data_IF_113953362438
#
_entry.id   IF_113953362438
#
_cell.length_a   1.000
_cell.length_b   1.000
_cell.length_c   1.000
_cell.angle_alpha   90.00
_cell.angle_beta   90.00
_cell.angle_gamma   90.00
#
_symmetry.space_group_name_H-M   'P 1'
#
loop_
_entity.id
_entity.type
_entity.pdbx_description
1 polymer ?
#
# COMPACT_ATOMS: atom_id res chain seq x y z
N UNK A 1 -20.87 -46.22 59.56
CA UNK A 1 -20.35 -45.33 59.02
C UNK A 1 -20.31 -45.57 57.57
N UNK A 2 -20.97 -44.31 56.38
CA UNK A 2 -21.09 -44.95 54.94
C UNK A 2 -19.20 -44.48 54.73
N UNK A 3 -19.57 -44.95 53.54
CA UNK A 3 -18.85 -44.71 52.17
C UNK A 3 -18.92 -43.35 51.65
N UNK A 4 -18.18 -42.59 51.50
CA UNK A 4 -18.40 -41.04 50.63
C UNK A 4 -18.09 -41.38 48.83
N UNK A 5 -19.47 -41.36 48.35
CA UNK A 5 -19.38 -41.29 46.98
C UNK A 5 -18.51 -40.29 45.93
N UNK A 6 -17.61 -40.37 44.82
CA UNK A 6 -17.27 -38.72 44.39
C UNK A 6 -18.24 -38.29 43.51
N UNK A 7 -18.33 -37.04 43.54
CA UNK A 7 -19.10 -36.34 42.61
C UNK A 7 -18.58 -35.58 41.48
N UNK A 8 -19.31 -36.10 40.32
CA UNK A 8 -19.11 -35.70 38.68
C UNK A 8 -19.20 -34.50 38.47
N UNK A 9 -18.20 -33.43 38.70
CA UNK A 9 -18.69 -32.18 38.28
C UNK A 9 -18.89 -32.12 36.73
N UNK A 10 -20.06 -31.05 36.18
CA UNK A 10 -20.27 -31.47 35.16
C UNK A 10 -20.09 -30.08 34.76
N UNK A 11 -19.31 -30.07 33.05
CA UNK A 11 -18.35 -28.95 32.82
C UNK A 11 -19.93 -28.08 32.14
N UNK A 12 -19.71 -26.77 32.07
CA UNK A 12 -20.51 -25.97 31.44
C UNK A 12 -20.28 -26.13 30.11
N UNK A 13 -21.40 -26.50 29.31
CA UNK A 13 -21.55 -26.08 27.90
C UNK A 13 -21.60 -24.80 27.03
N UNK A 14 -20.89 -25.36 26.10
CA UNK A 14 -20.97 -23.51 24.83
C UNK A 14 -21.85 -23.17 24.67
N UNK A 15 -21.79 -21.38 24.75
CA UNK A 15 -22.51 -20.85 24.32
C UNK A 15 -21.58 -19.75 23.08
N UNK A 16 -21.27 -20.40 22.27
CA UNK A 16 -19.79 -20.12 21.46
C UNK A 16 -20.63 -19.76 20.00
N UNK A 17 -21.86 -19.91 19.76
CA UNK A 17 -22.56 -20.32 17.93
C UNK A 17 -23.30 -19.16 18.43
N UNK A 18 -24.11 -18.52 19.05
CA UNK A 18 -25.21 -17.74 19.03
C UNK A 18 -24.70 -16.03 19.26
N UNK A 19 -23.37 -15.87 19.80
CA UNK A 19 -22.71 -14.82 20.03
C UNK A 19 -21.30 -14.40 18.83
N UNK A 20 -21.25 -15.37 18.03
CA UNK A 20 -20.46 -16.18 17.01
C UNK A 20 -21.19 -15.42 15.87
N UNK A 21 -22.54 -15.42 15.82
CA UNK A 21 -23.53 -15.57 14.72
C UNK A 21 -23.90 -14.23 15.14
N UNK A 22 -23.97 -13.25 16.28
CA UNK A 22 -24.30 -12.10 16.60
C UNK A 22 -22.97 -11.58 15.85
N UNK A 23 -22.31 -11.02 16.27
CA UNK A 23 -20.98 -10.74 15.95
C UNK A 23 -20.65 -11.01 14.39
N UNK A 24 -20.86 -11.64 13.82
CA UNK A 24 -21.03 -12.39 12.49
C UNK A 24 -22.32 -11.44 11.62
N UNK A 25 -23.36 -11.13 12.52
CA UNK A 25 -24.39 -10.63 11.61
C UNK A 25 -24.40 -8.89 11.92
N UNK A 26 -23.80 -8.24 12.86
CA UNK A 26 -23.20 -6.90 13.22
C UNK A 26 -21.97 -6.56 12.03
N UNK A 27 -21.29 -7.73 11.46
CA UNK A 27 -20.82 -7.16 10.49
C UNK A 27 -21.18 -7.16 8.91
N UNK A 28 -22.78 -7.77 8.99
CA UNK A 28 -23.55 -7.70 7.65
C UNK A 28 -24.54 -6.89 7.53
N UNK A 29 -24.64 -6.16 8.92
CA UNK A 29 -25.45 -4.98 8.86
C UNK A 29 -25.46 -3.62 8.61
N UNK A 30 -23.71 -3.02 8.50
CA UNK A 30 -23.29 -2.36 7.79
C UNK A 30 -23.15 -2.54 6.18
N UNK A 31 -24.29 -2.01 5.37
CA UNK A 31 -24.33 -2.27 3.95
C UNK A 31 -23.06 -2.76 3.00
N UNK A 32 -23.44 -3.93 2.67
CA UNK A 32 -22.64 -4.90 1.61
C UNK A 32 -22.89 -4.19 -0.26
N UNK A 33 -22.81 -3.12 -0.14
CA UNK A 33 -23.34 -2.51 -1.37
C UNK A 33 -21.34 -2.58 -1.85
N UNK A 34 -21.37 -3.28 -2.60
CA UNK A 34 -20.01 -3.00 -3.17
C UNK A 34 -19.86 -1.79 -3.72
N UNK A 35 -18.74 -1.27 -3.51
CA UNK A 35 -18.30 -0.06 -3.98
C UNK A 35 -18.27 0.30 -4.84
N UNK A 36 -19.08 1.12 -5.72
CA UNK A 36 -19.47 1.29 -7.29
C UNK A 36 -18.07 1.56 -8.05
N UNK A 37 -18.18 1.22 -9.39
CA UNK A 37 -17.30 0.55 -10.16
C UNK A 37 -18.07 1.00 -11.56
N UNK A 38 -17.25 2.31 -12.11
CA UNK A 38 -17.64 2.62 -13.64
C UNK A 38 -16.37 2.17 -14.31
N UNK A 39 -16.21 1.92 -15.64
CA UNK A 39 -15.36 1.94 -15.96
C UNK A 39 -15.57 3.13 -17.53
N UNK A 40 -14.87 3.54 -18.14
CA UNK A 40 -14.45 4.72 -19.04
C UNK A 40 -13.27 4.94 -19.70
N UNK A 41 -13.18 5.47 -20.59
CA UNK A 41 -11.87 5.62 -21.45
C UNK A 41 -11.85 6.92 -21.96
N UNK A 42 -10.57 7.36 -21.34
CA UNK A 42 -9.47 8.28 -21.89
C UNK A 42 -8.72 8.55 -22.93
N UNK A 43 -9.15 9.44 -23.41
CA UNK A 43 -7.95 10.05 -25.16
C UNK A 43 -6.37 9.74 -24.54
N UNK A 44 -6.19 9.66 -25.35
CA UNK A 44 -4.59 9.09 -25.28
C UNK A 44 -3.62 8.97 -26.65
N UNK A 45 -2.88 9.92 -27.17
CA UNK A 45 -2.40 9.81 -28.52
C UNK A 45 -3.67 9.12 -29.91
N UNK A 46 -3.26 8.30 -30.69
CA UNK A 46 -4.17 7.54 -31.20
C UNK A 46 -5.01 6.79 -30.49
N UNK A 47 -5.05 6.49 -29.39
CA UNK A 47 -5.69 5.36 -28.82
C UNK A 47 -6.66 6.24 -27.33
N UNK A 48 -6.72 5.19 -26.10
CA UNK A 48 -7.91 5.33 -24.82
C UNK A 48 -6.73 4.82 -24.20
N UNK A 49 -7.04 4.93 -23.03
CA UNK A 49 -6.59 4.58 -22.00
C UNK A 49 -7.70 3.95 -20.98
N UNK A 50 -7.96 2.76 -20.79
CA UNK A 50 -9.02 1.97 -19.95
C UNK A 50 -8.93 2.40 -18.38
N UNK A 51 -9.85 3.01 -17.84
CA UNK A 51 -10.07 3.33 -16.18
C UNK A 51 -11.02 2.67 -16.12
N UNK A 52 -10.78 2.32 -14.49
CA UNK A 52 -12.01 2.00 -13.16
C UNK A 52 -12.21 3.14 -12.62
N UNK A 53 -12.96 3.79 -12.68
CA UNK A 53 -13.26 4.45 -11.18
C UNK A 53 -13.93 3.65 -9.83
N UNK A 54 -13.61 4.12 -9.06
CA UNK A 54 -13.97 2.50 -7.73
C UNK A 54 -14.85 3.96 -7.06
N UNK A 55 -15.67 3.67 -6.19
CA UNK A 55 -16.41 4.46 -4.78
C UNK A 55 -17.65 5.50 -5.58
N UNK A 56 -17.52 6.77 -4.67
CA UNK A 56 -18.55 7.90 -5.12
C UNK A 56 -18.16 8.54 -6.71
N UNK A 57 -19.26 8.20 -7.36
CA UNK A 57 -19.32 8.66 -8.89
C UNK A 57 -19.14 10.30 -9.18
N UNK A 58 -19.98 10.87 -7.76
CA UNK A 58 -20.26 12.08 -7.75
C UNK A 58 -19.44 13.54 -7.41
N UNK A 59 -18.24 12.78 -7.07
CA UNK A 59 -16.80 13.03 -6.02
C UNK A 59 -15.99 13.14 -7.12
N UNK A 60 -14.80 14.26 -6.82
CA UNK A 60 -13.79 13.65 -7.99
C UNK A 60 -12.98 13.06 -7.45
N UNK A 61 -12.26 11.83 -7.77
CA UNK A 61 -11.07 11.27 -7.30
C UNK A 61 -10.14 11.76 -6.38
N UNK A 62 -9.74 11.34 -5.11
CA UNK A 62 -8.75 11.27 -4.01
C UNK A 62 -7.17 11.45 -4.91
N UNK A 63 -7.73 9.60 -5.41
CA UNK A 63 -5.92 9.09 -6.07
C UNK A 63 -6.48 8.40 -7.03
N UNK A 64 -5.52 9.02 -8.14
CA UNK A 64 -5.11 8.31 -9.27
C UNK A 64 -3.96 7.05 -9.14
N UNK A 65 -4.72 6.40 -9.95
CA UNK A 65 -3.50 4.84 -9.58
C UNK A 65 -3.60 4.09 -11.00
N UNK A 66 -2.19 3.03 -10.57
CA UNK A 66 -2.15 2.31 -11.80
C UNK A 66 -1.09 1.45 -11.30
N UNK A 67 -1.54 -0.06 -11.91
CA UNK A 67 -1.01 -1.11 -11.77
C UNK A 67 0.32 -1.54 -11.88
N UNK A 68 1.06 -2.62 -11.47
CA UNK A 68 2.36 -3.05 -11.73
C UNK A 68 2.83 -3.27 -13.29
N UNK A 69 3.74 -3.92 -13.40
CA UNK A 69 4.04 -4.31 -14.56
C UNK A 69 3.72 -5.79 -15.02
N UNK A 70 2.35 -5.96 -16.03
CA UNK A 70 1.96 -7.25 -16.92
C UNK A 70 0.51 -7.53 -15.62
N UNK A 71 0.04 -7.17 -14.92
CA UNK A 71 -0.75 -7.30 -14.00
C UNK A 71 -2.49 -6.70 -14.34
N UNK A 72 -2.30 -5.71 -15.34
CA UNK A 72 -3.42 -5.04 -15.63
C UNK A 72 -4.55 -4.30 -14.54
N UNK A 73 -5.81 -4.05 -14.72
CA UNK A 73 -6.85 -3.47 -13.99
C UNK A 73 -7.22 -4.83 -12.88
N UNK A 74 -7.22 -6.16 -14.15
CA UNK A 74 -7.70 -7.38 -13.01
C UNK A 74 -7.20 -8.44 -12.12
N UNK A 75 -6.02 -7.73 -11.71
CA UNK A 75 -4.84 -7.92 -11.09
C UNK A 75 -5.43 -7.83 -9.39
N UNK A 76 -5.45 -8.96 -8.86
CA UNK A 76 -6.02 -8.90 -7.31
C UNK A 76 -5.37 -7.92 -6.48
N UNK A 77 -4.33 -7.59 -6.08
CA UNK A 77 -4.04 -6.62 -5.60
C UNK A 77 -4.40 -5.36 -5.87
N UNK A 78 -4.66 -5.06 -7.60
CA UNK A 78 -5.09 -3.74 -7.12
C UNK A 78 -6.63 -3.68 -7.31
N UNK A 79 -7.40 -4.76 -7.49
CA UNK A 79 -8.59 -4.42 -7.14
C UNK A 79 -9.45 -4.48 -5.76
N UNK A 80 -8.30 -5.73 -4.61
CA UNK A 80 -8.85 -5.33 -3.48
C UNK A 80 -8.04 -4.17 -2.88
N UNK A 81 -6.97 -3.83 -3.33
CA UNK A 81 -6.47 -2.42 -3.19
C UNK A 81 -7.43 -1.21 -3.31
N UNK A 82 -8.05 -0.97 -4.72
CA UNK A 82 -8.61 -0.21 -4.69
C UNK A 82 -10.38 -0.20 -4.25
N UNK A 83 -10.72 -1.33 -4.19
CA UNK A 83 -12.35 -1.40 -2.84
C UNK A 83 -12.14 -1.19 -1.44
N UNK A 84 -10.66 -1.48 -1.06
CA UNK A 84 -10.28 -1.03 0.40
C UNK A 84 -10.19 0.51 0.49
N UNK A 85 -9.92 0.98 -0.76
CA UNK A 85 -9.76 2.74 -0.62
C UNK A 85 -11.21 3.49 -0.92
N UNK A 86 -11.88 2.96 -2.28
CA UNK A 86 -13.43 3.37 -2.55
C UNK A 86 -14.31 3.32 -1.04
N UNK A 87 -13.83 2.44 0.29
CA UNK A 87 -14.70 2.85 1.27
C UNK A 87 -14.36 3.93 1.70
N UNK A 88 -13.71 4.83 1.96
CA UNK A 88 -13.21 5.74 2.24
C UNK A 88 -13.45 7.42 1.20
N UNK A 89 -12.99 7.06 0.43
CA UNK A 89 -12.87 7.85 -0.97
C UNK A 89 -12.90 7.68 -2.42
N UNK A 90 -13.25 8.23 -3.41
CA UNK A 90 -13.16 7.84 -5.01
C UNK A 90 -11.61 7.63 -5.55
N UNK A 91 -11.20 6.36 -5.63
CA UNK A 91 -10.15 6.09 -7.11
C UNK A 91 -10.31 5.88 -8.24
N UNK A 92 -9.19 6.40 -9.26
CA UNK A 92 -9.03 6.40 -10.60
C UNK A 92 -8.28 5.28 -10.75
N UNK A 93 -8.51 4.00 -11.24
CA UNK A 93 -7.35 2.74 -11.51
C UNK A 93 -7.37 3.24 -12.84
N UNK A 94 -5.93 3.15 -14.23
CA UNK A 94 -5.93 3.24 -15.46
C UNK A 94 -4.84 1.97 -15.14
N UNK A 95 -5.15 1.70 -16.57
CA UNK A 95 -4.44 0.25 -17.23
C UNK A 95 -3.29 1.02 -17.99
N UNK A 96 -2.37 1.00 -17.71
CA UNK A 96 -0.87 1.90 -18.45
C UNK A 96 -0.11 0.28 -18.80
N UNK A 97 0.60 0.93 -19.47
CA UNK A 97 1.45 -0.29 -20.67
C UNK A 97 2.99 -0.50 -20.46
N UNK A 98 3.87 -1.50 -20.59
CA UNK A 98 4.80 -1.91 -20.71
C UNK A 98 5.96 -0.76 -20.27
N UNK A 99 5.69 0.67 -20.91
CA UNK A 99 6.70 1.63 -21.23
C UNK A 99 6.78 2.73 -19.93
N UNK A 100 7.76 2.73 -19.14
CA UNK A 100 7.40 3.57 -18.43
C UNK A 100 7.60 4.82 -18.66
N UNK A 101 7.98 5.54 -19.48
CA UNK A 101 7.83 6.61 -19.80
C UNK A 101 6.64 7.08 -20.60
N UNK A 102 6.08 5.87 -21.46
CA UNK A 102 4.47 6.10 -22.13
C UNK A 102 3.93 6.08 -20.64
N UNK A 103 3.91 5.41 -19.69
CA UNK A 103 3.19 5.07 -18.52
C UNK A 103 3.14 6.39 -17.51
N UNK A 104 3.70 7.19 -17.74
CA UNK A 104 4.12 8.82 -16.98
C UNK A 104 3.43 9.70 -18.11
N UNK A 105 3.35 9.55 -19.20
CA UNK A 105 2.28 10.33 -19.94
C UNK A 105 1.35 9.94 -19.86
N UNK A 106 1.01 8.73 -19.54
CA UNK A 106 -0.76 8.38 -19.36
C UNK A 106 -1.60 8.65 -18.04
N UNK A 107 -0.70 8.88 -17.01
CA UNK A 107 -0.90 9.89 -15.76
C UNK A 107 -1.32 10.92 -16.21
N UNK A 108 -0.81 11.73 -16.84
CA UNK A 108 -1.06 13.11 -17.22
C UNK A 108 -2.13 13.32 -18.03
N UNK A 109 -2.34 12.29 -19.01
CA UNK A 109 -3.69 12.60 -19.69
C UNK A 109 -4.74 11.92 -18.84
N UNK A 110 -4.58 10.94 -17.74
CA UNK A 110 -5.69 10.63 -16.68
C UNK A 110 -5.94 11.98 -15.76
N UNK A 111 -5.03 12.12 -15.57
CA UNK A 111 -4.53 13.59 -14.49
C UNK A 111 -5.36 15.25 -15.00
N UNK A 112 -5.28 15.01 -16.27
CA UNK A 112 -5.84 15.96 -17.62
C UNK A 112 -7.33 16.08 -17.60
N UNK A 113 -7.81 14.96 -17.94
CA UNK A 113 -9.44 14.46 -17.68
C UNK A 113 -10.56 14.54 -17.16
N UNK A 114 -9.46 14.08 -15.95
CA UNK A 114 -10.57 14.21 -14.47
C UNK A 114 -10.35 15.12 -13.45
N UNK A 115 -9.75 16.32 -13.89
CA UNK A 115 -9.72 17.55 -13.25
C UNK A 115 -8.42 16.93 -12.05
N UNK A 116 -7.46 17.28 -11.66
CA UNK A 116 -6.20 16.96 -10.72
C UNK A 116 -6.68 16.34 -9.77
N UNK A 117 -6.11 15.01 -9.61
CA UNK A 117 -6.41 14.23 -8.24
C UNK A 117 -5.71 14.68 -6.94
N UNK A 118 -5.93 14.78 -5.68
CA UNK A 118 -5.02 15.32 -4.52
C UNK A 118 -3.38 14.64 -4.59
N UNK A 119 -3.71 12.98 -4.86
CA UNK A 119 -2.74 11.97 -5.32
C UNK A 119 -2.62 11.36 -6.45
N UNK A 120 -1.23 11.03 -6.66
CA UNK A 120 -0.86 9.77 -7.67
C UNK A 120 -0.35 8.61 -6.74
N UNK A 121 -0.75 7.64 -7.64
CA UNK A 121 -0.13 5.97 -6.81
C UNK A 121 -0.07 5.12 -7.62
N UNK A 122 1.05 3.93 -7.16
CA UNK A 122 0.42 2.78 -8.18
C UNK A 122 1.58 1.67 -7.62
N UNK A 123 1.16 0.69 -7.82
CA UNK A 123 1.68 -0.34 -7.41
C UNK A 123 3.26 -1.04 -8.71
N UNK A 124 4.19 -1.17 -8.10
CA UNK A 124 5.73 -1.62 -8.76
C UNK A 124 6.51 -0.60 -9.43
N UNK A 125 6.19 -0.94 -10.77
CA UNK A 125 6.29 -0.13 -11.71
C UNK A 125 5.52 1.39 -11.79
N UNK A 126 4.08 0.54 -11.64
CA UNK A 126 3.00 2.07 -11.67
C UNK A 126 3.40 3.08 -10.39
N UNK A 127 4.48 2.85 -9.08
CA UNK A 127 4.09 3.14 -8.60
C UNK A 127 5.74 4.29 -8.43
N UNK A 128 6.78 4.23 -9.37
CA UNK A 128 8.06 4.33 -10.26
C UNK A 128 7.14 5.55 -11.19
N UNK A 129 6.06 5.20 -12.24
CA UNK A 129 5.74 5.92 -12.85
C UNK A 129 4.78 7.26 -12.07
N UNK A 130 4.43 7.07 -11.08
CA UNK A 130 3.62 7.82 -10.13
C UNK A 130 4.47 8.96 -9.39
N UNK A 131 5.44 8.41 -9.40
CA UNK A 131 6.44 9.75 -8.78
C UNK A 131 7.35 10.71 -9.87
N UNK A 132 7.67 9.55 -11.01
CA UNK A 132 8.19 10.52 -12.39
C UNK A 132 6.91 11.58 -12.45
N UNK A 133 5.36 10.97 -13.02
CA UNK A 133 5.05 12.06 -13.19
C UNK A 133 4.37 13.55 -12.27
N UNK A 134 4.52 13.13 -10.60
CA UNK A 134 4.14 14.09 -9.54
C UNK A 134 5.57 15.21 -9.99
N UNK A 135 6.66 14.87 -10.65
CA UNK A 135 7.55 15.55 -10.45
C UNK A 135 7.01 16.30 -12.10
N UNK A 136 6.90 15.72 -13.04
CA UNK A 136 6.92 16.48 -14.19
C UNK A 136 5.32 16.93 -14.35
N UNK A 137 4.28 16.94 -13.91
CA UNK A 137 2.82 17.88 -13.47
C UNK A 137 3.35 19.36 -13.09
N UNK A 138 2.69 20.01 -14.25
CA UNK A 138 2.59 21.51 -13.56
C UNK A 138 1.30 22.15 -12.93
N UNK A 139 1.08 21.12 -12.31
CA UNK A 139 0.29 21.31 -10.86
C UNK A 139 0.71 19.63 -10.26
N UNK A 140 1.60 19.74 -9.46
CA UNK A 140 1.95 18.43 -8.73
C UNK A 140 1.31 18.11 -7.57
N UNK A 141 0.92 16.81 -7.73
CA UNK A 141 0.05 16.34 -6.53
C UNK A 141 0.89 16.84 -5.14
N UNK A 142 -0.72 16.63 -4.15
CA UNK A 142 0.12 17.08 -2.71
C UNK A 142 1.03 15.74 -2.12
N UNK A 143 -0.03 14.32 -2.18
CA UNK A 143 0.82 13.08 -2.17
C UNK A 143 0.94 11.96 -3.10
N UNK A 144 1.75 11.29 -2.52
CA UNK A 144 2.00 9.89 -3.26
C UNK A 144 2.09 8.34 -2.51
N UNK A 145 1.06 7.75 -3.04
CA UNK A 145 0.72 6.34 -2.70
C UNK A 145 1.48 5.40 -3.34
N UNK A 146 2.17 4.87 -2.74
CA UNK A 146 3.47 3.85 -3.33
C UNK A 146 3.48 2.15 -2.73
N UNK A 147 2.76 1.52 -3.35
CA UNK A 147 2.60 0.37 -3.12
C UNK A 147 3.60 -0.92 -3.32
N UNK A 148 4.54 -1.60 -2.68
CA UNK A 148 5.80 -2.25 -3.41
C UNK A 148 6.18 -1.75 -4.44
N UNK A 149 7.34 -0.20 -3.95
CA UNK A 149 7.90 0.33 -4.59
C UNK A 149 9.68 -0.62 -4.70
N UNK A 150 9.35 -0.49 -5.90
CA UNK A 150 11.00 -1.38 -6.36
C UNK A 150 12.27 -0.43 -6.31
N UNK A 151 13.07 -0.46 -5.30
CA UNK A 151 14.20 -0.02 -4.80
C UNK A 151 15.33 -0.71 -5.82
N UNK A 152 15.31 -1.97 -5.94
CA UNK A 152 15.81 -2.51 -6.56
C UNK A 152 15.49 -3.24 -8.28
N UNK A 153 16.01 -3.63 -8.80
CA UNK A 153 15.45 -4.37 -10.52
C UNK A 153 15.31 -5.92 -10.17
N UNK A 154 13.72 -6.27 -10.56
CA UNK A 154 13.67 -7.51 -10.69
C UNK A 154 14.20 -8.49 -11.89
N UNK A 155 15.11 -9.09 -11.07
CA UNK A 155 15.43 -10.54 -12.12
C UNK A 155 16.85 -10.73 -11.61
N UNK A 156 17.10 -11.93 -12.10
CA UNK A 156 18.75 -12.67 -11.36
C UNK A 156 19.76 -11.55 -11.89
N UNK A 157 20.02 -11.47 -12.73
CA UNK A 157 21.09 -10.96 -13.71
C UNK A 157 21.13 -9.32 -13.58
N UNK A 158 19.96 -8.74 -13.49
CA UNK A 158 20.04 -6.85 -13.57
C UNK A 158 21.21 -6.16 -12.30
N UNK A 159 22.06 -6.07 -12.92
CA UNK A 159 22.80 -5.10 -12.45
C UNK A 159 22.07 -4.27 -11.31
N UNK A 160 21.94 -4.26 -10.36
CA UNK A 160 21.60 -2.77 -9.42
C UNK A 160 21.69 -1.71 -10.04
N UNK A 161 20.01 -1.01 -10.33
CA UNK A 161 19.93 0.74 -10.98
C UNK A 161 19.34 1.18 -9.83
N UNK A 162 20.23 1.18 -8.74
CA UNK A 162 19.68 1.49 -7.31
C UNK A 162 19.47 3.37 -7.48
N UNK A 163 20.48 3.66 -8.26
CA UNK A 163 20.50 5.13 -8.37
C UNK A 163 19.50 6.19 -9.13
N UNK A 164 19.16 5.41 -9.83
CA UNK A 164 17.91 6.15 -10.54
C UNK A 164 16.44 5.50 -10.31
N UNK A 165 16.42 4.97 -8.94
CA UNK A 165 15.23 4.72 -8.63
C UNK A 165 14.89 5.67 -6.67
N UNK A 166 15.89 5.53 -6.68
CA UNK A 166 15.99 6.00 -5.29
C UNK A 166 16.31 7.79 -5.42
N UNK A 167 17.00 8.38 -6.03
CA UNK A 167 17.16 9.37 -6.61
C UNK A 167 15.80 10.14 -7.05
N UNK A 168 14.77 9.46 -7.91
CA UNK A 168 13.46 10.20 -8.29
C UNK A 168 12.92 10.15 -6.68
N UNK A 169 13.25 9.58 -6.00
CA UNK A 169 12.70 9.77 -4.38
C UNK A 169 13.32 10.86 -3.84
N UNK A 170 14.36 11.16 -3.73
CA UNK A 170 14.88 12.11 -2.88
C UNK A 170 15.07 13.12 -3.62
N UNK A 171 14.79 13.42 -5.09
CA UNK A 171 14.19 14.35 -5.36
C UNK A 171 12.69 15.09 -5.67
N UNK A 172 12.23 14.53 -4.82
CA UNK A 172 10.89 14.87 -4.30
C UNK A 172 10.80 15.82 -3.69
N UNK A 173 9.63 17.36 -3.89
CA UNK A 173 9.74 18.32 -3.22
C UNK A 173 9.38 18.19 -1.91
N UNK A 174 9.89 19.24 -0.74
CA UNK A 174 9.10 19.05 0.67
C UNK A 174 7.60 19.05 0.42
N UNK A 175 6.78 19.44 -0.21
CA UNK A 175 5.57 20.06 0.14
C UNK A 175 4.67 18.76 -0.61
N UNK A 176 5.62 17.68 -0.92
CA UNK A 176 4.82 16.29 -1.35
C UNK A 176 4.98 15.39 -0.37
N UNK A 177 3.97 14.85 0.26
CA UNK A 177 3.88 13.55 1.33
C UNK A 177 3.72 12.05 0.44
N UNK A 178 4.87 11.08 0.92
CA UNK A 178 4.92 10.11 0.68
C UNK A 178 4.29 8.71 1.48
N UNK A 179 3.41 8.17 1.41
CA UNK A 179 2.67 6.87 2.29
C UNK A 179 3.70 5.93 1.44
N UNK A 180 4.43 5.25 1.77
CA UNK A 180 4.76 3.65 1.31
C UNK A 180 3.74 2.66 1.70
N UNK A 181 3.47 1.65 0.86
CA UNK A 181 2.97 0.67 1.34
C UNK A 181 3.65 -0.75 0.91
N UNK A 182 4.53 -1.18 1.76
CA UNK A 182 6.07 -2.36 1.45
C UNK A 182 6.06 -3.54 2.84
N UNK A 183 6.35 -4.36 1.70
CA UNK A 183 6.19 -5.71 2.89
C UNK A 183 7.48 -5.96 3.24
N UNK A 184 7.25 -6.32 4.62
CA UNK A 184 9.05 -6.98 4.94
C UNK A 184 10.08 -8.29 4.20
N UNK A 185 8.85 -8.93 3.50
CA UNK A 185 9.54 -9.78 2.58
C UNK A 185 9.88 -9.42 0.69
N UNK A 186 9.37 -8.44 0.53
CA UNK A 186 9.78 -8.02 -0.49
C UNK A 186 11.10 -7.50 -0.90
N UNK A 187 11.31 -8.91 -1.92
CA UNK A 187 12.53 -9.05 -2.63
C UNK A 187 13.27 -7.24 -3.66
N UNK A 188 12.35 -6.53 -3.88
CA UNK A 188 12.84 -5.47 -4.37
C UNK A 188 12.62 -4.30 -3.71
N UNK A 189 11.97 -3.83 -2.37
CA UNK A 189 12.54 -3.17 -1.50
C UNK A 189 12.92 -3.59 -0.22
N UNK A 190 13.86 -3.70 0.22
CA UNK A 190 14.30 -3.93 1.55
C UNK A 190 14.21 -2.58 2.28
N UNK A 191 13.85 -3.25 3.48
CA UNK A 191 13.01 -2.25 4.27
C UNK A 191 14.07 -1.05 4.72
N UNK A 192 15.60 -1.61 5.33
CA UNK A 192 16.22 -0.78 5.79
C UNK A 192 17.10 -0.39 4.88
N UNK A 193 17.07 -0.20 3.34
CA UNK A 193 17.39 0.63 2.66
C UNK A 193 16.42 1.50 1.92
N UNK A 194 15.12 1.06 2.36
CA UNK A 194 13.81 2.07 2.34
C UNK A 194 13.99 3.13 3.49
N UNK A 195 14.70 2.80 4.65
CA UNK A 195 14.80 3.62 5.76
C UNK A 195 15.56 4.50 5.72
N UNK A 196 16.87 4.09 4.74
CA UNK A 196 18.22 4.91 4.53
C UNK A 196 17.45 6.48 3.73
N UNK A 197 16.45 6.19 2.69
CA UNK A 197 16.32 6.78 1.59
C UNK A 197 15.41 7.81 1.62
N UNK A 198 14.29 7.27 2.97
CA UNK A 198 13.35 8.44 3.74
C UNK A 198 13.66 9.39 4.51
N UNK A 199 15.25 8.68 5.28
CA UNK A 199 16.03 9.46 5.92
C UNK A 199 16.63 10.95 4.90
N UNK A 200 16.86 10.72 3.42
CA UNK A 200 17.27 11.76 2.95
C UNK A 200 16.41 12.59 2.10
N UNK A 201 15.35 11.88 1.87
CA UNK A 201 13.59 12.70 0.82
C UNK A 201 13.71 14.14 2.00
N UNK A 202 13.48 14.81 1.33
CA UNK A 202 13.04 16.48 1.64
C UNK A 202 11.40 16.21 1.59
N UNK A 203 10.46 15.44 1.08
CA UNK A 203 9.47 15.38 1.25
C UNK A 203 9.43 14.16 2.30
N UNK A 204 7.93 14.77 3.11
CA UNK A 204 7.79 13.95 4.80
C UNK A 204 7.02 12.37 3.81
N UNK A 205 8.00 11.56 4.72
CA UNK A 205 7.00 9.79 4.37
C UNK A 205 6.67 9.25 5.41
N UNK A 206 5.47 8.25 5.21
CA UNK A 206 5.41 6.94 6.24
C UNK A 206 5.33 5.90 5.58
N UNK A 207 5.32 5.05 6.46
CA UNK A 207 5.54 3.55 6.08
C UNK A 207 4.09 2.87 6.81
N UNK A 208 3.50 1.98 5.78
CA UNK A 208 3.30 0.47 6.59
C UNK A 208 3.33 0.10 5.87
N UNK A 209 4.03 -1.23 6.76
CA UNK A 209 4.58 -2.32 7.18
C UNK A 209 3.78 -3.20 6.87
N UNK A 210 3.53 -3.77 5.70
CA UNK A 210 2.65 -5.42 6.12
C UNK A 210 3.49 -6.58 6.26
N UNK A 211 3.18 -7.34 7.39
CA UNK A 211 4.04 -8.72 7.51
C UNK A 211 4.00 -9.25 6.34
N UNK A 212 4.79 -10.21 6.34
CA UNK A 212 5.06 -11.49 5.90
C UNK A 212 4.63 -11.82 4.02
N UNK A 213 4.26 -9.93 3.69
CA UNK A 213 3.85 -9.55 2.31
C UNK A 213 5.22 -9.66 1.26
N UNK A 214 5.61 -10.45 0.45
CA UNK A 214 6.21 -10.01 -0.76
C UNK A 214 5.87 -8.97 -2.01
N UNK A 215 6.59 -8.77 -2.73
CA UNK A 215 6.78 -7.79 -3.91
C UNK A 215 4.95 -7.96 -4.46
N UNK A 216 4.66 -8.99 -4.23
CA UNK A 216 3.24 -9.05 -4.83
C UNK A 216 2.37 -8.56 -3.89
N UNK A 217 2.52 -8.40 -2.86
CA UNK A 217 1.43 -8.44 -1.72
C UNK A 217 0.53 -9.50 -1.61
N UNK A 218 1.71 -10.31 -1.07
CA UNK A 218 0.90 -11.84 -1.09
C UNK A 218 1.52 -12.17 -0.05
N UNK A 219 0.30 -12.04 1.39
CA UNK A 219 1.32 -12.94 2.56
C UNK A 219 0.34 -14.58 2.35
N UNK A 220 0.73 -14.80 3.52
CA UNK A 220 0.27 -16.60 4.43
C UNK A 220 -0.42 -16.35 5.36
N UNK A 221 -1.80 -16.97 5.38
CA UNK A 221 -2.32 -17.68 4.72
C UNK A 221 -2.93 -17.17 3.12
N UNK A 222 -2.78 -18.01 1.81
CA UNK A 222 -3.36 -17.02 0.81
C UNK A 222 -4.88 -16.32 1.02
N UNK A 223 -5.69 -16.94 1.87
CA UNK A 223 -6.82 -16.26 2.24
C UNK A 223 -7.04 -14.59 2.97
N UNK A 224 -5.46 -15.18 3.87
CA UNK A 224 -5.42 -13.39 4.20
C UNK A 224 -5.09 -12.45 3.32
N UNK A 225 -4.98 -12.73 1.88
CA UNK A 225 -4.62 -11.69 0.99
C UNK A 225 -5.50 -10.65 0.19
N UNK A 226 -6.82 -11.09 0.36
CA UNK A 226 -7.88 -10.05 0.07
C UNK A 226 -8.18 -8.88 1.31
N UNK A 227 -8.17 -9.44 2.57
CA UNK A 227 -8.50 -9.05 3.79
C UNK A 227 -7.14 -7.75 4.15
N UNK A 228 -6.20 -8.16 3.67
CA UNK A 228 -4.50 -6.91 3.88
C UNK A 228 -5.14 -6.38 2.65
N UNK A 229 -5.13 -6.73 1.65
CA UNK A 229 -5.44 -5.87 0.50
C UNK A 229 -6.47 -4.90 0.58
N UNK A 230 -7.40 -5.20 0.81
CA UNK A 230 -8.64 -4.36 1.46
C UNK A 230 -7.97 -3.00 2.39
N UNK A 231 -7.68 -3.68 3.53
CA UNK A 231 -7.34 -3.21 4.81
C UNK A 231 -6.08 -1.69 4.41
N UNK A 232 -5.29 -2.08 3.62
CA UNK A 232 -4.04 -0.95 2.83
C UNK A 232 -4.75 -0.25 2.37
N UNK A 233 -5.68 -0.29 1.30
CA UNK A 233 -6.37 0.20 0.78
C UNK A 233 -7.36 1.38 1.65
N UNK A 234 -7.65 1.00 2.47
CA UNK A 234 -8.42 1.76 3.66
C UNK A 234 -7.60 2.84 4.21
N UNK A 235 -6.38 2.34 4.82
CA UNK A 235 -5.45 2.73 5.30
C UNK A 235 -5.15 4.04 4.32
N UNK A 236 -4.58 3.56 2.90
CA UNK A 236 -4.17 4.58 2.48
C UNK A 236 -5.25 6.13 2.32
N UNK A 237 -6.52 5.81 2.10
CA UNK A 237 -7.54 6.93 2.08
C UNK A 237 -7.87 7.43 3.13
N UNK A 238 -7.72 6.70 4.25
CA UNK A 238 -7.68 7.31 5.73
C UNK A 238 -6.38 8.21 5.73
N UNK A 239 -5.20 7.98 5.29
CA UNK A 239 -4.03 8.43 5.62
C UNK A 239 -4.10 9.80 4.74
N UNK A 240 -4.73 9.62 3.36
CA UNK A 240 -4.55 10.76 2.66
C UNK A 240 -6.03 12.24 2.87
N UNK A 241 -6.57 11.45 3.47
CA UNK A 241 -8.29 12.62 4.26
C UNK A 241 -7.47 13.12 5.15
N UNK A 242 -6.88 12.48 6.21
CA UNK A 242 -5.98 13.26 7.28
C UNK A 242 -4.96 12.47 7.46
N UNK A 243 -3.78 12.79 8.49
CA UNK A 243 -2.76 11.92 8.46
C UNK A 243 -2.21 12.86 9.87
N UNK A 244 -1.62 12.60 10.77
CA UNK A 244 -0.77 13.06 11.95
C UNK A 244 1.20 12.88 11.24
N UNK A 245 1.38 13.97 11.17
CA UNK A 245 2.99 14.43 10.76
C UNK A 245 4.03 13.90 11.55
N UNK A 246 3.40 13.36 12.80
CA UNK A 246 4.73 13.16 14.03
C UNK A 246 4.79 11.76 13.70
N UNK A 247 3.61 10.43 13.45
CA UNK A 247 3.40 9.48 13.84
C UNK A 247 3.11 8.63 11.94
N UNK A 248 4.90 8.34 11.83
CA UNK A 248 5.24 8.12 10.15
C UNK A 248 5.14 6.74 10.05
N UNK A 249 4.88 5.77 10.79
CA UNK A 249 4.94 4.13 10.81
C UNK A 249 3.75 3.49 11.67
N UNK A 250 3.10 2.47 10.97
CA UNK A 250 2.07 1.52 11.09
C UNK A 250 2.36 0.26 10.18
N UNK A 251 1.92 -0.48 11.31
CA UNK A 251 2.05 -1.85 11.11
C UNK A 251 0.68 -2.78 10.81
N UNK A 252 0.67 -3.57 9.71
CA UNK A 252 -0.24 -4.90 9.25
C UNK A 252 0.24 -6.03 9.17
N UNK A 253 -0.21 -6.58 9.69
CA UNK A 253 -0.29 -8.41 9.60
C UNK A 253 -2.33 -9.41 9.83
N UNK A 254 -1.42 -10.20 9.14
CA UNK A 254 -3.08 -11.56 9.70
C UNK A 254 -2.77 -11.98 10.95
N UNK A 255 -3.76 -11.94 11.79
CA UNK A 255 -3.89 -12.82 12.94
C UNK A 255 -4.39 -14.43 12.35
N UNK A 256 -3.93 -15.07 12.77
CA UNK A 256 -4.07 -16.70 12.54
C UNK A 256 -5.14 -16.99 13.06
N UNK A 257 -4.73 -16.55 15.21
CA UNK A 257 -6.14 -17.35 15.61
C UNK A 257 -7.67 -16.73 15.68
N UNK A 258 -7.64 -15.04 15.35
CA UNK A 258 -8.57 -14.69 14.95
C UNK A 258 -8.87 -14.34 13.88
N UNK A 259 -8.44 -14.79 12.92
CA UNK A 259 -8.78 -15.24 11.34
C UNK A 259 -8.74 -13.20 10.63
N UNK A 260 -8.08 -12.55 11.11
CA UNK A 260 -8.72 -11.02 10.61
C UNK A 260 -7.20 -10.34 10.75
N UNK A 261 -6.93 -9.03 10.32
CA UNK A 261 -6.34 -8.06 10.06
C UNK A 261 -5.97 -7.77 11.53
N UNK A 262 -4.57 -7.43 11.34
CA UNK A 262 -4.12 -6.39 12.87
C UNK A 262 -3.71 -5.32 12.23
N UNK A 263 -4.29 -4.34 12.74
CA UNK A 263 -3.56 -3.14 12.03
C UNK A 263 -2.99 -2.19 13.22
N UNK A 264 -1.94 -2.23 13.47
CA UNK A 264 -1.57 -1.59 14.72
C UNK A 264 -1.81 0.25 14.49
N UNK A 265 -1.63 0.89 15.45
CA UNK A 265 -2.01 2.15 15.58
C UNK A 265 -0.74 3.27 14.73
N UNK A 266 -0.64 4.04 14.44
CA UNK A 266 0.20 4.95 13.76
C UNK A 266 1.21 5.30 14.95
N UNK A 267 2.66 5.37 14.95
CA UNK A 267 3.82 5.20 15.93
C UNK A 267 4.64 6.71 15.22
N UNK A 268 5.24 7.11 16.27
CA UNK A 268 6.64 8.04 15.94
C UNK A 268 7.62 6.60 15.41
N UNK A 269 8.44 7.18 14.75
CA UNK A 269 9.04 6.14 13.85
C UNK A 269 10.72 6.26 14.43
N UNK A 270 10.67 5.57 15.29
CA UNK A 270 12.22 4.79 15.98
C UNK A 270 13.56 5.35 15.17
N UNK A 271 13.59 6.08 15.78
CA UNK A 271 15.53 6.11 15.19
C UNK A 271 16.18 5.69 15.94
N UNK A 272 16.89 4.75 14.70
CA UNK A 272 18.07 3.48 15.53
C UNK A 272 19.07 4.35 15.99
N UNK A 273 19.15 5.06 16.21
CA UNK A 273 20.59 5.76 16.73
C UNK A 273 22.20 4.57 16.97
N UNK A 274 22.08 3.78 15.69
CA UNK A 274 23.30 3.17 16.13
C UNK A 274 24.15 3.25 14.95
N UNK A 275 24.93 4.29 15.74
CA UNK A 275 26.64 4.69 14.86
C UNK A 275 27.16 3.56 13.94
N UNK A 276 27.27 3.91 12.63
CA UNK A 276 28.07 3.20 11.50
C UNK A 276 29.80 2.28 12.42
N UNK A 277 29.29 1.23 12.81
CA UNK A 277 30.97 0.91 13.00
C UNK A 277 32.63 1.30 12.46
N UNK A 278 32.76 1.87 13.41
CA UNK A 278 34.14 2.65 12.88
C UNK A 278 35.29 1.60 12.66
N UNK A 279 35.23 1.33 10.49
CA UNK A 279 36.50 0.50 10.39
C UNK A 279 37.84 1.09 10.96
N UNK A 280 38.29 -0.16 11.43
CA UNK A 280 39.66 0.00 11.90
C UNK A 280 40.69 0.24 10.34
N UNK A 281 41.04 1.21 10.28
CA UNK A 281 41.96 0.87 9.31
C UNK A 281 43.18 0.52 9.74
N UNK A 282 43.54 -0.94 9.38
CA UNK A 282 44.57 -1.52 9.45
C UNK A 282 45.63 -0.64 8.50
N UNK A 283 46.61 0.30 9.34
CA UNK A 283 47.84 0.42 9.16
C UNK A 283 48.64 -0.51 8.84
N UNK A 284 49.18 -0.98 7.30
CA UNK A 284 49.96 -1.56 6.49
C UNK A 284 51.07 -0.94 7.08
N UNK A 285 51.98 -1.82 8.17
CA UNK A 285 53.71 -1.01 8.12
C UNK A 285 53.94 -2.30 7.70
N UNK A 286 55.34 -1.50 6.73
CA UNK A 286 56.74 -2.81 6.47
C UNK A 286 56.07 -3.07 5.03
#
# INVERSE_FOLDING_TARGET
>A
MPKRKRAAQASPKANSEEDAAKAATELKENGDVAPLKDDFEVPYADKTITCEKHGSQDIAPSLVFTHGAGGGLGAAAVQDFAKGFAAVAPVICFKGNMNLKSRVKMFHAVVEDQDPAKALGGRSMGARAAVMAAVELEKPPTALVLISYPLTAGGKEQKRQPEGREQILVDLPEETDVLFVSGDQDSQCDLELLAEIRGKMKAKTWLVEVKGADHGMTVKPKSAVQSIGLKTGQIAAEWLSSRDESKQYCQVAWDDEQSAVLCGEWQEQSVSDEEPPQSQRKRRKK
#
